data_IF_254156785614
#
_entry.id   IF_254156785614
#
_cell.length_a   1.000
_cell.length_b   1.000
_cell.length_c   1.000
_cell.angle_alpha   90.00
_cell.angle_beta   90.00
_cell.angle_gamma   90.00
#
_symmetry.space_group_name_H-M   'P 1'
#
loop_
_entity.id
_entity.type
_entity.pdbx_description
1 polymer ?
#
# COMPACT_ATOMS: atom_id res chain seq x y z
N UNK A 1 25.86 -6.73 8.66
CA UNK A 1 24.47 -5.91 8.94
C UNK A 1 23.39 -6.37 8.31
N UNK A 2 22.54 -6.99 8.65
CA UNK A 2 20.77 -7.54 8.61
C UNK A 2 20.04 -6.47 8.01
N UNK A 3 20.03 -5.65 7.08
CA UNK A 3 18.85 -4.83 6.01
C UNK A 3 17.61 -5.12 7.07
N UNK A 4 17.09 -4.18 7.72
CA UNK A 4 15.66 -4.13 8.49
C UNK A 4 14.49 -4.35 7.31
N UNK A 5 13.33 -5.20 7.68
CA UNK A 5 12.47 -5.26 6.74
C UNK A 5 11.67 -4.50 5.47
N UNK A 6 11.64 -4.84 4.63
CA UNK A 6 10.93 -4.13 3.86
C UNK A 6 9.75 -3.33 4.43
N UNK A 7 9.64 -2.25 3.91
CA UNK A 7 7.97 -1.72 4.51
C UNK A 7 6.98 -2.19 3.30
N UNK A 8 5.82 -2.54 3.53
CA UNK A 8 4.89 -2.26 2.83
C UNK A 8 3.72 -1.59 2.58
N UNK A 9 3.04 -0.67 2.07
CA UNK A 9 2.25 -0.29 2.40
C UNK A 9 0.90 -0.62 1.43
N UNK A 10 -0.36 -1.19 2.36
CA UNK A 10 -1.42 -1.99 1.93
C UNK A 10 -2.50 -0.73 1.99
N UNK A 11 -3.11 -0.25 0.68
CA UNK A 11 -3.78 0.25 0.38
C UNK A 11 -5.86 -0.32 1.10
N UNK A 12 -6.69 0.50 1.45
CA UNK A 12 -7.71 -0.12 1.64
C UNK A 12 -8.14 -0.87 0.57
N UNK A 13 -7.86 -0.88 -0.65
CA UNK A 13 -8.75 -1.93 -1.13
C UNK A 13 -7.89 -3.55 -1.48
N UNK A 14 -6.53 -3.59 -0.73
CA UNK A 14 -5.84 -4.86 -0.83
C UNK A 14 -6.44 -5.70 0.93
N UNK A 15 -6.40 -4.37 2.06
CA UNK A 15 -7.16 -4.70 3.09
C UNK A 15 -8.90 -5.12 3.01
N UNK A 16 -9.59 -4.76 1.79
CA UNK A 16 -10.74 -4.90 2.02
C UNK A 16 -10.82 -6.38 0.97
N UNK A 17 -9.66 -6.74 0.38
CA UNK A 17 -9.50 -7.80 -0.76
C UNK A 17 -9.47 -8.76 0.45
N UNK A 18 -8.33 -9.19 1.13
CA UNK A 18 -8.44 -10.08 2.21
C UNK A 18 -9.33 -10.14 3.11
N UNK A 19 -10.11 -9.44 4.06
CA UNK A 19 -10.72 -9.76 4.67
C UNK A 19 -12.17 -10.11 4.13
N UNK A 20 -12.56 -9.64 2.98
CA UNK A 20 -13.41 -10.02 2.38
C UNK A 20 -13.37 -12.17 1.74
N UNK A 21 -11.98 -12.34 1.76
CA UNK A 21 -11.96 -13.55 0.32
C UNK A 21 -11.91 -13.54 -0.24
N UNK A 22 -11.65 -12.23 -1.09
CA UNK A 22 -11.66 -12.08 -2.69
C UNK A 22 -10.83 -13.64 -3.19
N UNK A 23 -10.71 -14.03 -4.23
CA UNK A 23 -10.59 -15.38 -4.52
C UNK A 23 -8.90 -15.00 -4.69
N UNK A 24 -8.15 -14.24 -5.32
CA UNK A 24 -6.83 -13.73 -5.33
C UNK A 24 -6.16 -13.63 -4.33
N UNK A 25 -6.74 -12.98 -3.21
CA UNK A 25 -6.34 -12.15 -2.06
C UNK A 25 -6.25 -13.94 -0.98
N UNK A 26 -7.10 -15.07 -1.13
CA UNK A 26 -7.15 -15.78 -0.26
C UNK A 26 -5.55 -16.50 -0.24
N UNK A 27 -5.51 -16.60 -1.64
CA UNK A 27 -4.15 -16.85 -1.91
C UNK A 27 -2.28 -16.03 -1.88
N UNK A 28 -2.99 -14.90 -1.36
CA UNK A 28 -1.32 -13.71 -0.98
C UNK A 28 -2.06 -13.63 0.40
N UNK A 29 -2.79 -13.89 1.18
CA UNK A 29 -2.93 -13.54 2.82
C UNK A 29 -2.24 -14.65 3.61
N UNK A 30 -2.17 -15.97 3.60
CA UNK A 30 -1.16 -16.50 4.19
C UNK A 30 0.66 -16.67 3.37
N UNK A 31 0.93 -15.91 2.32
CA UNK A 31 2.12 -15.54 1.76
C UNK A 31 2.91 -14.38 2.59
N UNK A 32 1.24 -13.49 2.64
CA UNK A 32 2.34 -11.90 3.48
C UNK A 32 2.21 -11.96 5.03
N UNK A 33 0.87 -12.95 5.33
CA UNK A 33 1.78 -12.99 7.13
C UNK A 33 3.00 -13.89 7.15
N UNK A 34 3.19 -14.72 6.52
CA UNK A 34 4.46 -16.00 6.29
C UNK A 34 5.58 -15.00 6.14
N UNK A 35 5.62 -13.65 5.53
CA UNK A 35 6.52 -12.76 4.88
C UNK A 35 6.62 -11.64 5.81
N UNK A 36 5.89 -11.28 6.95
CA UNK A 36 5.44 -10.89 8.04
C UNK A 36 6.32 -11.58 9.18
N UNK A 37 5.90 -12.62 9.41
CA UNK A 37 6.77 -13.67 10.79
C UNK A 37 7.81 -13.83 10.50
N UNK A 38 8.49 -13.98 9.05
CA UNK A 38 9.66 -14.05 8.82
C UNK A 38 10.68 -12.75 8.84
N UNK A 39 9.60 -11.30 9.48
CA UNK A 39 10.81 -10.23 9.26
C UNK A 39 10.96 -9.46 7.85
N UNK A 40 10.58 -10.48 6.46
CA UNK A 40 11.16 -10.05 5.27
C UNK A 40 10.79 -8.42 4.79
N UNK A 41 9.21 -8.70 5.50
CA UNK A 41 8.40 -7.13 5.24
C UNK A 41 7.89 -6.87 6.49
N UNK A 42 7.25 -5.57 6.89
CA UNK A 42 6.61 -4.81 7.50
C UNK A 42 5.15 -3.87 6.66
N UNK A 43 4.32 -4.11 8.07
CA UNK A 43 3.19 -3.74 7.00
C UNK A 43 2.52 -2.20 7.80
N UNK A 44 2.89 -0.86 7.58
CA UNK A 44 2.84 0.29 8.64
C UNK A 44 1.37 0.23 8.79
N UNK A 45 0.96 0.92 9.95
CA UNK A 45 -0.66 1.37 9.95
C UNK A 45 -0.41 2.63 9.35
N UNK A 46 -1.67 3.66 8.69
CA UNK A 46 -1.39 4.93 8.60
C UNK A 46 -2.70 5.41 9.38
N UNK A 47 -2.89 6.88 8.94
CA UNK A 47 -4.14 7.34 9.42
C UNK A 47 -5.17 7.35 8.68
N UNK A 48 -4.87 7.06 7.59
CA UNK A 48 -5.87 6.97 5.88
C UNK A 48 -6.61 5.37 6.66
N UNK A 49 -6.06 4.92 6.91
CA UNK A 49 -6.42 3.23 6.92
C UNK A 49 -7.29 3.79 8.09
N UNK A 50 -7.24 3.94 9.24
CA UNK A 50 -8.27 4.58 10.54
C UNK A 50 -9.41 5.56 9.90
N UNK A 51 -9.28 6.12 9.31
CA UNK A 51 -10.46 6.97 8.86
C UNK A 51 -11.10 6.36 7.73
N UNK A 52 -10.65 4.88 6.77
CA UNK A 52 -11.29 4.66 5.92
C UNK A 52 -11.60 3.30 6.25
N UNK A 53 -11.32 2.96 7.66
CA UNK A 53 -11.69 1.43 8.20
C UNK A 53 -12.71 1.84 9.13
N UNK A 54 -12.70 2.76 10.05
CA UNK A 54 -13.02 2.74 11.40
C UNK A 54 -14.88 2.48 11.00
N UNK A 55 -15.41 3.41 9.93
CA UNK A 55 -16.98 3.06 9.69
C UNK A 55 -17.25 1.73 9.18
N UNK A 56 -16.34 0.85 9.12
CA UNK A 56 -16.89 -1.07 9.04
C UNK A 56 -15.96 -1.78 9.74
N UNK A 57 -16.76 -1.62 11.03
CA UNK A 57 -15.37 -2.41 12.15
C UNK A 57 -16.16 -4.30 11.58
N UNK A 58 -17.56 -4.38 11.06
CA UNK A 58 -17.96 -5.37 10.53
C UNK A 58 -16.71 -6.48 9.97
N UNK A 59 -16.12 -5.72 8.99
CA UNK A 59 -14.84 -6.06 7.92
C UNK A 59 -13.98 -6.61 9.04
N UNK A 60 -13.67 -6.22 10.07
CA UNK A 60 -12.25 -6.72 11.00
C UNK A 60 -10.89 -5.91 10.58
N UNK A 61 -11.34 -4.87 9.83
CA UNK A 61 -9.78 -4.17 8.44
C UNK A 61 -9.14 -3.37 10.09
N UNK A 62 -8.94 -3.08 10.89
CA UNK A 62 -8.56 -2.82 11.60
C UNK A 62 -7.83 -3.69 12.67
N UNK A 63 -8.06 -4.62 12.72
CA UNK A 63 -7.69 -5.64 13.95
C UNK A 63 -6.94 -6.60 12.77
N UNK A 64 -6.78 -6.67 11.07
CA UNK A 64 -5.96 -7.62 10.51
C UNK A 64 -4.98 -6.32 10.46
N UNK A 65 -5.23 -5.05 10.27
CA UNK A 65 -4.01 -3.83 10.21
C UNK A 65 -3.02 -4.16 11.35
N UNK A 66 -3.23 -4.49 12.46
CA UNK A 66 -3.12 -4.14 13.75
C UNK A 66 -1.94 -5.38 13.96
N UNK A 67 -2.57 -6.74 13.38
CA UNK A 67 -2.04 -8.06 14.09
C UNK A 67 -0.86 -7.93 12.47
N UNK A 68 -1.05 -7.19 11.23
CA UNK A 68 0.22 -7.45 10.35
C UNK A 68 1.25 -6.14 10.77
N UNK A 69 0.78 -4.81 11.66
CA UNK A 69 1.71 -4.06 11.65
C UNK A 69 2.61 -4.56 12.98
N UNK A 70 2.01 -4.89 14.42
CA UNK A 70 2.62 -5.08 15.09
C UNK A 70 2.90 -3.52 15.74
N UNK A 71 2.24 -2.87 15.36
CA UNK A 71 2.69 -1.90 15.94
C UNK A 71 2.97 -0.50 15.19
N UNK A 72 3.80 -0.61 14.47
CA UNK A 72 4.12 -0.03 13.08
C UNK A 72 3.45 0.93 12.49
N UNK A 73 3.89 2.04 12.75
CA UNK A 73 2.61 3.55 11.61
C UNK A 73 3.55 4.34 11.37
N UNK A 74 3.35 4.69 10.14
CA UNK A 74 3.86 5.73 9.69
C UNK A 74 3.12 7.34 9.96
N UNK A 75 3.91 8.57 9.57
CA UNK A 75 3.76 9.58 9.83
C UNK A 75 2.18 10.12 9.33
N UNK A 76 1.49 10.24 10.32
CA UNK A 76 -0.61 10.90 10.40
C UNK A 76 -0.38 11.92 8.95
N UNK A 77 0.69 13.08 8.99
CA UNK A 77 0.47 13.79 8.00
C UNK A 77 2.00 13.95 7.20
N UNK A 78 1.87 14.30 6.19
CA UNK A 78 3.23 14.29 5.09
C UNK A 78 3.39 15.28 5.47
N UNK A 79 5.15 15.36 5.63
CA UNK A 79 6.25 16.05 5.94
C UNK A 79 6.19 17.39 4.67
N UNK A 80 7.08 18.30 4.70
CA UNK A 80 7.29 19.29 3.63
C UNK A 80 7.58 18.47 2.08
N UNK A 81 8.44 17.58 2.28
CA UNK A 81 8.80 16.49 0.74
C UNK A 81 6.83 16.24 0.64
N UNK A 82 6.74 15.29 1.19
CA UNK A 82 5.48 14.75 1.24
C UNK A 82 4.57 15.90 0.65
N UNK A 83 4.51 17.15 0.98
CA UNK A 83 3.46 18.11 0.59
C UNK A 83 4.14 18.61 -0.77
N UNK A 84 5.00 18.38 -1.36
CA UNK A 84 5.56 18.48 -2.31
C UNK A 84 5.30 17.55 -3.12
N UNK A 85 5.16 16.18 -3.06
CA UNK A 85 4.86 15.06 -3.51
C UNK A 85 2.81 14.93 -4.02
N UNK A 86 1.75 15.30 -2.70
CA UNK A 86 0.89 15.72 -3.15
C UNK A 86 0.11 16.77 -4.00
N UNK A 87 1.42 18.16 -4.11
CA UNK A 87 0.94 18.47 -5.29
C UNK A 87 1.28 18.27 -6.78
N UNK A 88 1.95 17.69 -6.98
CA UNK A 88 2.60 16.78 -7.91
C UNK A 88 1.73 16.12 -8.58
N UNK A 89 1.52 15.15 -8.06
CA UNK A 89 0.22 14.23 -7.94
C UNK A 89 -0.95 14.83 -8.33
N UNK A 90 -1.57 16.24 -7.79
CA UNK A 90 -3.12 16.76 -8.00
C UNK A 90 -2.60 17.59 -9.31
N UNK A 91 -1.12 18.35 -9.79
CA UNK A 91 -0.92 18.68 -10.91
C UNK A 91 -1.04 17.96 -12.05
N UNK A 92 -0.21 16.48 -12.05
CA UNK A 92 -0.22 15.79 -13.21
C UNK A 92 -2.20 15.38 -13.46
N UNK A 93 -2.77 14.90 -12.31
CA UNK A 93 -4.06 14.63 -12.48
C UNK A 93 -4.58 15.78 -13.40
N UNK A 94 -4.87 16.94 -12.62
CA UNK A 94 -5.32 17.84 -13.50
C UNK A 94 -4.85 18.29 -14.90
N UNK A 95 -3.87 17.98 -15.44
CA UNK A 95 -3.20 17.89 -16.57
C UNK A 95 -3.63 17.03 -17.40
N UNK A 96 -3.54 15.95 -17.04
CA UNK A 96 -3.24 14.31 -17.67
C UNK A 96 -4.77 14.20 -17.78
N UNK A 97 -5.63 14.28 -16.96
CA UNK A 97 -7.28 14.02 -16.46
C UNK A 97 -8.06 14.97 -16.68
N UNK A 98 -8.28 16.27 -17.36
CA UNK A 98 -8.89 17.45 -17.14
C UNK A 98 -10.68 17.51 -16.92
N UNK A 99 -10.90 16.43 -17.31
CA UNK A 99 -11.95 15.69 -17.59
C UNK A 99 -12.88 15.09 -16.68
N UNK A 100 -11.61 14.71 -15.73
CA UNK A 100 -11.83 13.71 -14.60
C UNK A 100 -13.07 14.76 -13.51
N UNK A 101 -13.73 14.01 -12.47
CA UNK A 101 -14.40 14.73 -12.03
C UNK A 101 -13.56 14.26 -10.23
N UNK A 102 -12.93 15.00 -9.65
CA UNK A 102 -12.63 14.47 -8.31
C UNK A 102 -13.56 13.80 -7.56
N UNK A 103 -12.91 12.84 -6.69
CA UNK A 103 -13.82 11.54 -6.07
C UNK A 103 -13.09 11.97 -4.39
N UNK A 104 -14.52 11.48 -3.39
CA UNK A 104 -13.97 11.84 -2.21
C UNK A 104 -12.81 11.77 -1.67
N UNK A 105 -12.70 10.07 -1.88
CA UNK A 105 -11.27 9.24 -2.16
C UNK A 105 -9.99 9.71 -2.14
N UNK A 106 -10.31 10.48 -3.39
CA UNK A 106 -8.92 11.12 -3.82
C UNK A 106 -8.09 11.96 -3.29
N UNK A 107 -8.41 12.50 -2.04
CA UNK A 107 -7.60 13.51 -1.21
C UNK A 107 -6.56 12.55 0.05
N UNK A 108 -7.29 11.51 0.43
CA UNK A 108 -7.11 10.47 1.05
C UNK A 108 -5.92 9.88 0.29
N UNK A 109 -6.01 9.17 -0.98
CA UNK A 109 -4.96 8.40 -1.64
C UNK A 109 -3.95 9.50 -1.72
N UNK A 110 -3.82 10.58 -2.42
CA UNK A 110 -2.80 11.31 -2.56
C UNK A 110 -2.29 11.65 -1.20
N UNK A 111 -2.78 11.83 0.15
CA UNK A 111 -1.72 11.93 1.20
C UNK A 111 -1.18 10.27 1.70
N UNK A 112 -2.00 9.48 1.47
CA UNK A 112 -1.42 8.20 1.61
C UNK A 112 -0.41 7.88 1.20
N UNK A 113 0.17 7.84 -0.44
CA UNK A 113 0.95 7.98 -1.19
C UNK A 113 1.85 8.82 -0.98
N UNK A 114 1.55 9.96 -0.86
CA UNK A 114 2.42 11.01 -0.40
C UNK A 114 3.52 10.46 0.97
N UNK A 115 3.11 9.65 1.95
CA UNK A 115 3.17 9.25 3.40
C UNK A 115 4.24 8.38 2.80
N UNK A 116 3.66 7.17 2.11
CA UNK A 116 3.96 6.12 1.81
C UNK A 116 5.26 5.96 0.56
N UNK A 117 5.39 6.57 -0.46
CA UNK A 117 5.95 6.22 -1.59
C UNK A 117 7.50 6.56 -0.57
N UNK A 118 7.77 7.60 -0.18
CA UNK A 118 8.99 7.61 0.09
C UNK A 118 9.61 6.84 1.27
N UNK A 119 9.11 6.30 1.96
CA UNK A 119 9.54 5.25 2.77
C UNK A 119 9.14 3.93 2.92
N UNK A 120 8.35 3.40 2.00
CA UNK A 120 7.87 2.31 1.49
C UNK A 120 8.31 1.47 -0.14
N UNK A 121 9.14 0.08 -0.28
CA UNK A 121 10.20 0.08 -0.80
C UNK A 121 8.74 -0.90 -2.07
N UNK A 122 7.50 -1.41 -1.00
CA UNK A 122 6.39 -1.57 -1.88
C UNK A 122 5.07 -1.33 -1.26
N UNK A 123 3.90 -0.75 -2.29
CA UNK A 123 3.25 -0.09 -2.16
C UNK A 123 2.22 -0.25 -3.25
N UNK A 124 0.77 -0.72 -2.12
CA UNK A 124 -0.38 -0.85 -3.18
C UNK A 124 -1.59 0.36 -3.42
N UNK A 125 -2.06 0.88 -3.91
CA UNK A 125 -2.88 1.60 -4.20
C UNK A 125 -4.07 1.20 -5.36
N UNK A 126 -5.02 1.81 -5.82
CA UNK A 126 -5.49 1.75 -6.58
C UNK A 126 -5.03 2.05 -8.29
N UNK A 127 -5.92 1.62 -9.85
CA UNK A 127 -5.49 1.59 -11.11
C UNK A 127 -4.75 2.99 -11.32
N UNK A 128 -6.16 3.63 -11.00
CA UNK A 128 -5.49 4.94 -11.50
C UNK A 128 -4.71 5.89 -10.50
N UNK A 129 -4.16 5.70 -9.32
CA UNK A 129 -3.35 6.18 -8.21
C UNK A 129 -1.49 5.93 -9.26
N UNK A 130 -1.71 4.84 -9.27
CA UNK A 130 -0.77 4.20 -9.79
C UNK A 130 -0.58 4.66 -10.95
N UNK A 131 -1.13 4.46 -12.25
CA UNK A 131 -1.21 5.35 -13.27
C UNK A 131 -0.32 7.00 -13.27
N UNK A 132 -0.72 7.70 -12.33
CA UNK A 132 -0.48 9.19 -12.01
C UNK A 132 0.58 9.09 -11.03
N UNK A 133 1.38 7.98 -10.19
CA UNK A 133 2.26 8.22 -9.89
C UNK A 133 3.52 7.38 -10.80
N UNK A 134 3.12 6.35 -11.76
CA UNK A 134 4.24 6.39 -12.71
C UNK A 134 4.22 7.52 -14.23
N UNK A 135 3.54 8.54 -14.33
CA UNK A 135 3.40 9.44 -14.92
C UNK A 135 3.87 10.60 -14.62
N UNK A 136 4.27 10.76 -13.00
CA UNK A 136 5.08 11.50 -12.02
C UNK A 136 6.47 11.20 -11.98
N UNK A 137 6.95 10.11 -12.26
CA UNK A 137 7.91 8.82 -12.23
C UNK A 137 8.24 9.35 -10.57
N UNK A 138 7.35 9.08 -9.64
CA UNK A 138 7.85 9.29 -8.41
C UNK A 138 7.95 7.84 -7.84
N UNK A 139 7.41 6.75 -8.38
CA UNK A 139 7.64 5.09 -7.74
C UNK A 139 9.41 5.16 -8.36
N UNK A 140 9.76 5.87 -9.62
CA UNK A 140 11.18 5.64 -9.63
C UNK A 140 12.36 6.53 -8.94
N UNK A 141 11.58 7.38 -8.67
CA UNK A 141 12.41 8.73 -7.77
C UNK A 141 12.73 7.97 -6.14
N UNK A 142 11.71 7.18 -6.15
CA UNK A 142 11.70 7.01 -4.77
C UNK A 142 11.78 5.38 -4.54
N UNK A 143 12.15 4.38 -5.50
CA UNK A 143 12.23 2.90 -5.76
C UNK A 143 11.17 1.69 -5.11
N UNK A 144 9.76 2.50 -5.39
CA UNK A 144 8.74 2.11 -4.63
C UNK A 144 8.27 0.95 -6.06
N UNK A 145 7.98 -0.35 -5.91
CA UNK A 145 7.54 -1.16 -6.45
C UNK A 145 5.90 -0.72 -6.40
N UNK A 146 4.89 -0.68 -7.44
CA UNK A 146 3.87 -0.78 -7.18
C UNK A 146 2.76 -1.39 -7.48
N UNK A 147 1.55 -1.97 -6.77
CA UNK A 147 0.74 -3.14 -6.85
C UNK A 147 -0.39 -2.36 -6.81
N UNK A 148 -1.44 -2.75 -8.17
CA UNK A 148 -3.13 -2.65 -8.03
C UNK A 148 -3.81 -3.61 -7.62
N UNK A 149 -5.02 -3.68 -7.42
CA UNK A 149 -5.91 -4.85 -7.02
C UNK A 149 -6.44 -5.27 -7.42
N UNK A 150 -6.31 -5.02 -9.21
CA UNK A 150 -5.99 -6.08 -10.26
C UNK A 150 -5.30 -7.19 -9.93
N UNK A 151 -6.00 -8.58 -10.19
CA UNK A 151 -5.36 -9.53 -10.57
C UNK A 151 -4.35 -10.41 -10.51
N UNK A 152 -3.87 -9.95 -11.75
CA UNK A 152 -1.91 -9.60 -12.16
C UNK A 152 -1.17 -8.97 -11.29
N UNK A 153 -1.65 -8.08 -10.33
CA UNK A 153 -0.64 -7.67 -9.71
C UNK A 153 -0.68 -8.21 -7.98
N UNK A 154 -2.11 -8.60 -7.93
CA UNK A 154 -1.90 -9.28 -6.50
C UNK A 154 -1.60 -10.66 -6.62
N UNK A 155 -1.41 -11.10 -7.93
CA UNK A 155 -0.62 -12.40 -8.21
C UNK A 155 1.11 -12.30 -7.92
N UNK A 156 1.66 -10.83 -8.52
CA UNK A 156 2.74 -10.68 -8.78
C UNK A 156 3.06 -10.29 -7.31
N UNK A 157 2.52 -9.61 -6.58
CA UNK A 157 2.92 -8.84 -5.04
C UNK A 157 2.93 -10.71 -4.13
N UNK A 158 1.92 -11.36 -4.28
CA UNK A 158 2.14 -12.71 -3.68
C UNK A 158 3.65 -13.62 -4.46
N UNK A 159 4.11 -13.76 -5.43
CA UNK A 159 5.37 -14.30 -5.72
C UNK A 159 6.27 -13.23 -5.19
N UNK A 160 6.40 -12.08 -5.15
CA UNK A 160 7.14 -10.60 -4.67
C UNK A 160 7.74 -11.22 -3.14
N UNK A 161 6.90 -11.11 -2.32
CA UNK A 161 6.70 -11.68 -1.13
C UNK A 161 7.29 -13.17 -1.02
N UNK A 162 6.55 -14.00 -1.75
CA UNK A 162 7.43 -15.57 -1.80
C UNK A 162 9.01 -15.23 -1.69
N UNK A 163 9.51 -14.66 -2.89
CA UNK A 163 10.88 -14.34 -3.38
C UNK A 163 11.24 -13.68 -2.01
N UNK A 164 10.69 -13.55 -0.97
CA UNK A 164 11.70 -12.51 0.19
C UNK A 164 11.45 -12.94 1.27
N UNK A 165 10.77 -14.07 1.23
CA UNK A 165 10.87 -15.00 2.13
C UNK A 165 11.93 -16.33 2.32
N UNK A 166 12.57 -15.65 3.84
CA UNK A 166 13.71 -17.41 3.23
C UNK A 166 12.94 -18.86 3.30
N UNK A 167 13.91 -18.94 3.06
CA UNK A 167 14.00 -20.32 2.09
C UNK A 167 13.34 -21.61 3.36
N UNK A 168 13.58 -21.37 4.22
CA UNK A 168 13.27 -22.09 5.64
C UNK A 168 11.56 -21.98 6.36
N UNK A 169 10.53 -21.01 5.42
CA UNK A 169 9.65 -20.65 5.55
C UNK A 169 8.57 -21.51 4.87
N UNK A 170 9.46 -22.16 3.57
CA UNK A 170 8.91 -22.62 2.56
C UNK A 170 7.78 -23.87 2.70
N UNK A 171 7.38 -24.56 3.86
CA UNK A 171 7.48 -25.45 4.20
C UNK A 171 6.12 -25.83 5.24
#
# INVERSE_FOLDING_TARGET
MTAGPLLLYLDQNYLSGIAKGKPAFRELEPVLRAAVAAGAVAVPESAVHHAESAPRPDLGLLELLRELSGGLRLPDEPDAAGRAIVRRLQSTIAAEHPGRQARPGDRADLRALAVALPRCRLVTCDAFMADVVRRTRLDLRHRAELYTGRRADVHRLRERLAALAPESARW
#
